data_IF_302260014315
#
_entry.id   IF_302260014315
#
_cell.length_a   1.000
_cell.length_b   1.000
_cell.length_c   1.000
_cell.angle_alpha   90.00
_cell.angle_beta   90.00
_cell.angle_gamma   90.00
#
_symmetry.space_group_name_H-M   'P 1'
#
loop_
_entity.id
_entity.type
_entity.pdbx_description
1 polymer ?
#
# COMPACT_ATOMS: atom_id res chain seq x y z
N UNK A 1 -16.32 2.71 27.37
CA UNK A 1 -15.58 2.30 26.42
C UNK A 1 -16.21 0.76 26.33
N UNK A 2 -16.01 0.19 27.51
CA UNK A 2 -16.50 -1.70 27.62
C UNK A 2 -17.66 -1.52 27.29
N UNK A 3 -19.03 -0.43 27.79
CA UNK A 3 -20.47 -0.84 27.35
C UNK A 3 -20.63 -0.41 25.91
N UNK A 4 -19.57 0.43 25.31
CA UNK A 4 -19.90 0.61 24.11
C UNK A 4 -19.32 -0.39 22.71
N UNK A 5 -18.56 -1.09 23.51
CA UNK A 5 -18.31 -2.43 22.24
C UNK A 5 -19.56 -3.39 22.58
N UNK A 6 -19.85 -3.58 23.75
CA UNK A 6 -21.04 -4.16 24.37
C UNK A 6 -22.30 -4.48 23.34
N UNK A 7 -22.71 -2.47 23.67
CA UNK A 7 -23.54 -2.34 22.61
C UNK A 7 -23.72 -2.42 21.01
N UNK A 8 -22.69 -2.38 20.35
CA UNK A 8 -21.91 -2.31 18.96
C UNK A 8 -21.76 -3.92 18.58
N UNK A 9 -20.89 -4.81 19.30
CA UNK A 9 -21.59 -6.23 19.11
C UNK A 9 -23.10 -6.85 19.12
N UNK A 10 -23.86 -6.53 19.92
CA UNK A 10 -25.07 -6.62 20.27
C UNK A 10 -26.04 -6.22 18.78
N UNK A 11 -25.36 -4.94 18.21
CA UNK A 11 -26.01 -4.51 16.66
C UNK A 11 -25.67 -5.16 15.55
N UNK A 12 -24.28 -5.85 16.02
CA UNK A 12 -23.65 -6.59 14.94
C UNK A 12 -24.28 -8.21 14.56
N UNK A 13 -25.55 -8.38 16.24
CA UNK A 13 -25.80 -9.57 16.45
C UNK A 13 -26.83 -9.75 15.69
N UNK A 14 -27.95 -8.34 15.26
CA UNK A 14 -29.18 -8.28 14.87
C UNK A 14 -29.13 -8.59 13.72
N UNK A 15 -27.95 -7.86 12.95
CA UNK A 15 -27.99 -7.80 11.45
C UNK A 15 -28.04 -9.13 10.73
N UNK A 16 -27.11 -10.30 11.28
CA UNK A 16 -26.93 -11.53 10.72
C UNK A 16 -28.03 -12.78 10.53
N UNK A 17 -29.03 -12.56 11.66
CA UNK A 17 -30.33 -12.65 11.72
C UNK A 17 -31.44 -12.76 10.63
N UNK A 18 -30.90 -11.90 10.10
CA UNK A 18 -31.95 -11.55 8.44
C UNK A 18 -31.20 -11.88 7.33
N UNK A 19 -30.27 -12.26 7.28
CA UNK A 19 -29.55 -12.94 6.13
C UNK A 19 -29.70 -14.46 5.01
N UNK A 20 -29.82 -15.15 6.75
CA UNK A 20 -30.00 -16.46 6.89
C UNK A 20 -31.74 -16.91 6.30
N UNK A 21 -32.63 -16.06 6.23
CA UNK A 21 -33.71 -15.98 4.80
C UNK A 21 -33.18 -16.02 3.29
N UNK A 22 -33.45 -16.69 2.85
CA UNK A 22 -33.06 -15.69 1.42
C UNK A 22 -34.41 -15.24 0.93
N UNK A 23 -34.71 -14.01 1.38
CA UNK A 23 -35.38 -12.72 0.71
C UNK A 23 -34.13 -11.57 0.44
N UNK A 24 -34.55 -10.90 -0.59
CA UNK A 24 -34.32 -10.11 -0.75
C UNK A 24 -33.70 -8.98 0.55
N UNK A 25 -32.46 -8.39 0.86
CA UNK A 25 -32.43 -7.74 2.21
C UNK A 25 -33.15 -6.72 2.01
N UNK A 26 -33.39 -6.32 3.22
CA UNK A 26 -34.49 -5.54 3.19
C UNK A 26 -33.54 -4.45 3.39
N UNK A 27 -34.02 -3.17 1.86
CA UNK A 27 -33.85 -1.71 1.82
C UNK A 27 -34.00 -1.12 2.81
N UNK A 28 -34.00 -1.06 4.13
CA UNK A 28 -34.01 -0.65 5.01
C UNK A 28 -33.02 -0.66 6.04
N UNK A 29 -31.89 0.53 6.17
CA UNK A 29 -30.86 0.79 7.04
C UNK A 29 -30.92 1.64 7.84
N UNK A 30 -32.59 1.82 8.34
CA UNK A 30 -32.77 2.67 8.86
C UNK A 30 -32.77 2.78 10.75
N UNK A 31 -32.45 1.65 11.23
CA UNK A 31 -32.09 1.73 12.79
C UNK A 31 -30.21 1.55 13.10
N UNK A 32 -29.57 1.70 11.90
CA UNK A 32 -28.46 1.47 12.18
C UNK A 32 -27.66 2.49 12.46
N UNK A 33 -27.51 3.20 14.35
CA UNK A 33 -26.70 4.19 14.33
C UNK A 33 -25.21 4.02 14.62
N UNK A 34 -24.27 4.96 14.17
CA UNK A 34 -23.02 4.73 14.57
C UNK A 34 -23.24 5.14 15.78
N UNK A 35 -22.46 4.53 16.81
CA UNK A 35 -22.01 5.13 18.20
C UNK A 35 -21.31 7.09 17.87
N UNK A 36 -21.65 8.06 18.93
CA UNK A 36 -20.70 9.37 18.59
C UNK A 36 -19.48 9.30 18.24
N UNK A 37 -18.49 8.59 19.23
CA UNK A 37 -17.09 8.94 18.61
C UNK A 37 -16.97 8.31 17.45
N UNK A 38 -17.24 7.36 16.94
CA UNK A 38 -17.46 6.51 15.32
C UNK A 38 -18.08 7.51 14.44
N UNK A 39 -19.47 7.75 14.42
CA UNK A 39 -19.66 9.12 13.48
C UNK A 39 -18.78 10.23 13.58
N UNK A 40 -18.06 10.42 14.44
CA UNK A 40 -17.40 12.05 14.32
C UNK A 40 -16.23 11.51 13.79
N UNK A 41 -15.29 9.98 13.86
CA UNK A 41 -14.40 9.87 13.04
C UNK A 41 -14.80 9.69 11.54
N UNK A 42 -15.68 9.11 11.06
CA UNK A 42 -16.07 9.15 9.91
C UNK A 42 -16.70 10.51 9.47
N UNK A 43 -17.33 11.48 10.11
CA UNK A 43 -17.34 12.69 9.33
C UNK A 43 -16.00 13.47 9.10
N UNK A 44 -14.82 13.46 10.09
CA UNK A 44 -13.74 13.82 9.63
C UNK A 44 -12.96 12.82 8.34
N UNK A 45 -13.02 12.07 8.58
CA UNK A 45 -12.28 11.08 7.17
C UNK A 45 -12.66 11.03 6.14
N UNK A 46 -14.28 11.28 5.87
CA UNK A 46 -15.09 11.77 4.64
C UNK A 46 -15.68 13.18 3.86
N UNK A 47 -15.19 14.01 5.28
CA UNK A 47 -16.26 15.10 4.74
C UNK A 47 -16.80 15.21 5.39
N UNK A 48 -17.90 14.39 5.84
CA UNK A 48 -19.37 14.45 5.77
C UNK A 48 -20.04 13.10 6.83
N UNK A 49 -21.22 13.33 7.19
CA UNK A 49 -22.07 11.80 8.09
C UNK A 49 -22.19 11.06 6.70
N UNK A 50 -21.60 9.37 7.33
CA UNK A 50 -22.24 8.42 6.47
C UNK A 50 -22.88 7.95 6.19
N UNK A 51 -23.31 7.95 4.68
CA UNK A 51 -24.83 8.01 4.13
C UNK A 51 -25.42 6.45 4.91
N UNK A 52 -24.27 5.52 4.56
CA UNK A 52 -24.81 3.71 5.34
C UNK A 52 -23.38 3.33 6.57
N UNK A 53 -24.10 4.30 7.37
CA UNK A 53 -23.62 3.80 8.79
C UNK A 53 -22.98 2.50 8.98
N UNK A 54 -23.88 0.77 8.51
CA UNK A 54 -23.44 -0.46 8.36
C UNK A 54 -22.49 -0.68 7.69
N UNK A 55 -21.88 -0.22 6.88
CA UNK A 55 -20.71 -0.49 6.03
C UNK A 55 -19.46 0.26 6.93
N UNK A 56 -19.15 1.42 7.56
CA UNK A 56 -18.34 1.44 8.37
C UNK A 56 -18.30 0.81 9.18
N UNK A 57 -19.07 0.14 10.17
CA UNK A 57 -19.59 -1.00 10.88
C UNK A 57 -18.71 -2.01 10.71
N UNK A 58 -18.84 -2.95 9.59
CA UNK A 58 -18.37 -3.81 8.63
C UNK A 58 -16.64 -3.59 8.39
N UNK A 59 -16.46 -2.23 8.19
CA UNK A 59 -15.39 -2.23 7.70
C UNK A 59 -14.08 -2.14 8.84
N UNK A 60 -14.61 -2.06 9.90
CA UNK A 60 -14.19 -1.57 11.32
C UNK A 60 -13.68 -3.38 11.85
N UNK A 61 -15.15 -4.04 11.61
CA UNK A 61 -15.06 -5.14 12.10
C UNK A 61 -14.13 -6.54 12.04
N UNK A 62 -13.07 -6.77 12.59
CA UNK A 62 -11.95 -8.04 12.29
C UNK A 62 -12.57 -9.15 12.43
N UNK A 63 -12.10 -10.24 11.33
CA UNK A 63 -12.48 -11.63 11.64
C UNK A 63 -12.53 -12.44 12.91
N UNK A 64 -11.80 -12.04 14.09
CA UNK A 64 -11.74 -12.77 14.95
C UNK A 64 -13.47 -12.60 15.55
N UNK A 65 -14.30 -11.78 14.99
CA UNK A 65 -15.74 -11.85 15.61
C UNK A 65 -16.20 -12.83 14.67
N UNK A 66 -15.66 -13.01 13.89
CA UNK A 66 -16.39 -14.51 13.50
C UNK A 66 -16.69 -15.73 13.63
N UNK A 67 -15.39 -16.07 14.37
CA UNK A 67 -15.28 -17.16 15.22
C UNK A 67 -15.25 -16.96 16.76
N UNK A 68 -15.95 -16.01 17.10
CA UNK A 68 -16.80 -15.69 18.35
C UNK A 68 -18.23 -16.20 18.22
N UNK A 69 -17.90 -17.47 19.22
CA UNK A 69 -19.61 -18.50 19.03
C UNK A 69 -20.44 -17.30 19.92
N UNK A 70 -20.63 -16.10 20.33
CA UNK A 70 -21.54 -15.23 20.91
C UNK A 70 -21.86 -14.64 19.38
N UNK A 71 -21.55 -14.56 18.42
CA UNK A 71 -21.60 -13.41 17.38
C UNK A 71 -22.08 -14.01 15.89
N UNK A 72 -22.93 -15.35 15.93
CA UNK A 72 -23.17 -15.98 14.91
C UNK A 72 -23.12 -14.54 13.44
N UNK A 73 -23.03 -15.01 12.30
CA UNK A 73 -23.48 -14.53 10.75
C UNK A 73 -23.26 -13.25 10.76
N UNK A 74 -22.52 -12.55 11.59
CA UNK A 74 -21.59 -11.35 11.47
C UNK A 74 -20.44 -11.40 10.52
N UNK A 75 -20.43 -10.48 9.32
CA UNK A 75 -19.52 -10.03 8.38
C UNK A 75 -18.02 -9.75 8.83
N UNK A 76 -17.22 -10.04 8.84
CA UNK A 76 -15.71 -9.45 8.87
C UNK A 76 -15.70 -8.51 7.50
N UNK A 77 -14.48 -7.54 7.76
CA UNK A 77 -14.19 -6.44 6.91
C UNK A 77 -13.29 -7.24 5.97
N UNK A 78 -12.95 -8.41 5.39
CA UNK A 78 -12.82 -8.96 4.38
C UNK A 78 -12.80 -8.66 2.96
N UNK A 79 -14.36 -8.70 2.79
CA UNK A 79 -15.38 -8.70 1.42
C UNK A 79 -14.73 -7.10 0.80
N UNK A 80 -14.75 -5.70 2.27
CA UNK A 80 -14.29 -4.90 2.12
C UNK A 80 -13.05 -4.12 1.80
N UNK A 81 -12.21 -4.61 2.54
CA UNK A 81 -10.35 -5.18 2.39
C UNK A 81 -10.67 -5.21 1.14
N UNK A 82 -10.87 -6.39 0.35
CA UNK A 82 -10.55 -7.08 -0.85
C UNK A 82 -11.02 -5.67 -2.24
N UNK A 83 -11.88 -5.15 -2.06
CA UNK A 83 -13.05 -4.03 -2.27
C UNK A 83 -11.95 -2.65 -2.69
N UNK A 84 -11.35 -2.48 -1.20
CA UNK A 84 -10.58 -0.99 -0.90
C UNK A 84 -9.03 -1.09 -1.57
N UNK A 85 -8.27 -2.61 -0.96
CA UNK A 85 -6.99 -2.82 -1.64
C UNK A 85 -7.12 -2.44 -3.52
N UNK A 86 -8.21 -2.66 -4.22
CA UNK A 86 -8.27 -2.29 -5.60
C UNK A 86 -8.98 -0.80 -5.85
N UNK A 87 -9.44 -0.67 -5.25
CA UNK A 87 -9.66 1.26 -5.47
C UNK A 87 -8.91 2.09 -5.09
N UNK A 88 -8.27 1.40 -3.92
CA UNK A 88 -7.01 2.34 -3.51
C UNK A 88 -5.75 2.04 -4.07
N UNK A 89 -5.47 1.74 -4.79
CA UNK A 89 -4.69 0.99 -5.93
C UNK A 89 -4.62 1.94 -6.92
N UNK A 90 -5.76 1.51 -7.40
CA UNK A 90 -6.44 2.91 -8.74
C UNK A 90 -6.03 4.46 -8.50
N UNK A 91 -6.70 4.41 -7.27
CA UNK A 91 -6.18 6.08 -6.78
C UNK A 91 -4.68 6.46 -6.67
N UNK A 92 -4.20 5.45 -5.86
CA UNK A 92 -2.62 5.82 -5.78
C UNK A 92 -2.04 5.62 -7.33
N UNK A 93 -2.13 5.25 -8.42
CA UNK A 93 -1.86 4.83 -9.91
C UNK A 93 -2.13 5.95 -10.53
N UNK A 94 -3.32 6.65 -10.24
CA UNK A 94 -4.06 7.84 -10.95
C UNK A 94 -2.68 8.64 -10.21
N UNK A 95 -2.58 8.76 -9.24
CA UNK A 95 -2.10 9.73 -8.63
C UNK A 95 -0.23 9.96 -9.01
N UNK A 96 0.01 8.83 -8.94
CA UNK A 96 0.88 8.65 -9.36
C UNK A 96 1.36 8.92 -11.21
N UNK A 97 0.65 8.72 -12.05
CA UNK A 97 0.58 8.57 -13.40
C UNK A 97 0.53 10.20 -13.62
N UNK A 98 -0.30 10.99 -12.72
CA UNK A 98 -0.23 12.36 -13.74
C UNK A 98 0.90 12.85 -13.14
N UNK A 99 1.81 12.65 -11.43
CA UNK A 99 2.23 13.29 -11.17
C UNK A 99 3.75 13.35 -11.39
N UNK A 100 3.60 11.62 -12.49
CA UNK A 100 5.24 11.90 -12.82
C UNK A 100 5.45 11.41 -14.50
N UNK A 101 4.70 12.16 -15.36
CA UNK A 101 4.15 12.05 -16.45
C UNK A 101 5.80 11.67 -17.41
N UNK A 102 6.96 11.70 -16.49
CA UNK A 102 8.11 10.87 -17.78
C UNK A 102 8.85 9.61 -16.72
N UNK A 103 8.32 9.19 -16.14
CA UNK A 103 8.66 8.05 -15.29
C UNK A 103 8.18 6.88 -16.23
N UNK A 104 9.28 5.86 -16.57
CA UNK A 104 8.75 4.44 -16.62
C UNK A 104 7.56 3.47 -15.97
N UNK A 105 6.80 2.51 -16.82
CA UNK A 105 5.62 1.96 -16.14
C UNK A 105 6.22 2.05 -14.95
N UNK A 106 7.40 0.48 -14.63
CA UNK A 106 8.02 -0.07 -13.64
C UNK A 106 8.26 0.81 -12.50
N UNK A 107 8.61 2.19 -12.86
CA UNK A 107 9.13 2.95 -11.63
C UNK A 107 8.00 3.10 -11.08
N UNK A 108 6.71 3.85 -11.62
CA UNK A 108 5.78 4.30 -10.70
C UNK A 108 4.19 2.70 -10.27
N UNK A 109 4.70 1.35 -11.12
CA UNK A 109 4.56 0.10 -10.07
C UNK A 109 5.08 0.09 -8.89
N UNK A 110 6.53 -0.02 -8.53
CA UNK A 110 7.35 0.30 -7.63
C UNK A 110 6.82 1.70 -6.62
N UNK A 111 6.94 1.73 -6.53
CA UNK A 111 6.10 3.37 -6.15
C UNK A 111 5.00 3.34 -5.43
N UNK A 112 4.04 2.49 -6.20
CA UNK A 112 2.83 2.56 -6.01
C UNK A 112 3.13 1.06 -4.76
N UNK A 113 3.83 0.11 -5.18
CA UNK A 113 3.93 -1.06 -3.76
C UNK A 113 4.94 -0.38 -2.66
N UNK A 114 5.43 0.44 -2.67
CA UNK A 114 5.92 0.69 -1.69
C UNK A 114 5.22 1.96 -1.01
N UNK A 115 4.13 2.59 -1.22
CA UNK A 115 2.95 3.61 -0.75
C UNK A 115 2.21 2.23 -0.02
N UNK A 116 1.63 1.21 -1.13
CA UNK A 116 0.18 0.48 -0.48
C UNK A 116 0.80 -0.71 0.42
N UNK A 117 1.81 -0.98 0.72
CA UNK A 117 2.31 -1.95 1.63
C UNK A 117 1.85 -2.05 2.43
N UNK A 118 1.53 -3.29 3.39
CA UNK A 118 0.80 -3.28 4.62
C UNK A 118 1.47 -2.50 5.61
N UNK A 119 3.08 -2.26 5.70
CA UNK A 119 4.14 -1.61 6.67
C UNK A 119 3.10 0.01 6.69
N UNK A 120 3.49 0.71 5.46
CA UNK A 120 2.88 1.61 5.25
C UNK A 120 1.47 2.12 5.24
N UNK A 121 0.77 1.23 5.09
CA UNK A 121 -0.89 1.22 5.35
C UNK A 121 -1.11 0.94 6.93
N UNK A 122 -0.33 0.53 7.39
CA UNK A 122 -0.39 0.46 9.02
C UNK A 122 -0.36 1.77 9.54
N UNK A 123 0.73 1.82 9.27
CA UNK A 123 1.55 3.68 9.86
C UNK A 123 0.27 4.87 9.19
N UNK A 124 -0.39 4.60 8.46
CA UNK A 124 -1.24 5.59 8.04
C UNK A 124 -2.36 5.22 9.26
N UNK A 125 -3.11 3.84 9.62
CA UNK A 125 -3.55 3.49 9.91
C UNK A 125 -3.65 3.92 11.80
N UNK A 126 -1.88 3.90 12.01
CA UNK A 126 -2.19 4.67 13.46
C UNK A 126 -1.98 6.05 13.29
N UNK A 127 -1.75 6.99 12.59
CA UNK A 127 -1.37 8.06 12.56
C UNK A 127 -2.74 8.89 12.90
N UNK A 128 -3.80 7.73 12.26
CA UNK A 128 -5.30 8.34 12.36
C UNK A 128 -5.88 8.03 13.74
N UNK A 129 -5.28 7.09 14.47
CA UNK A 129 -5.89 6.31 15.33
C UNK A 129 -7.14 5.20 14.79
N UNK A 130 -6.83 4.96 13.92
CA UNK A 130 -8.19 3.86 13.23
C UNK A 130 -7.88 2.29 14.08
N UNK A 131 -6.94 1.81 14.78
CA UNK A 131 -7.03 0.50 15.92
C UNK A 131 -7.78 1.02 16.81
N UNK A 132 -7.97 2.48 17.29
CA UNK A 132 -9.12 2.66 18.99
C UNK A 132 -10.34 2.43 18.29
N UNK A 133 -11.09 2.08 17.34
CA UNK A 133 -12.34 1.84 16.18
C UNK A 133 -12.64 0.20 15.77
N UNK A 134 -11.34 -0.42 15.85
CA UNK A 134 -11.97 -1.67 15.71
C UNK A 134 -12.83 -2.81 16.37
N UNK A 135 -13.59 -3.30 15.93
CA UNK A 135 -14.75 -4.28 16.96
C UNK A 135 -13.81 -5.62 16.40
N UNK A 136 -13.77 -6.08 17.70
CA UNK A 136 -12.88 -7.29 17.85
C UNK A 136 -13.50 -8.43 18.57
N UNK A 137 -13.60 -9.59 18.30
CA UNK A 137 -14.52 -10.55 19.20
C UNK A 137 -13.38 -10.45 20.53
N UNK A 138 -15.13 -10.92 21.69
CA UNK A 138 -14.02 -11.27 23.18
C UNK A 138 -12.94 -11.83 23.40
N UNK A 139 -12.81 -13.36 22.71
CA UNK A 139 -11.90 -14.49 22.91
C UNK A 139 -10.67 -13.92 22.57
N UNK A 140 -10.94 -12.85 21.68
CA UNK A 140 -9.32 -12.44 20.96
C UNK A 140 -8.39 -11.41 22.04
N UNK A 141 -7.25 -11.18 21.18
CA UNK A 141 -6.36 -10.39 22.35
C UNK A 141 -6.63 -9.16 21.58
N UNK A 142 -7.40 -8.39 22.22
CA UNK A 142 -7.62 -6.70 21.74
C UNK A 142 -6.37 -5.98 21.98
N UNK A 143 -5.67 -5.72 22.90
CA UNK A 143 -4.58 -4.80 22.62
C UNK A 143 -3.50 -5.23 21.29
N UNK A 144 -3.17 -6.57 21.31
CA UNK A 144 -2.59 -7.11 19.98
C UNK A 144 -3.02 -6.74 18.44
N UNK A 145 -4.52 -7.09 18.37
CA UNK A 145 -5.01 -6.77 17.38
C UNK A 145 -5.17 -5.28 17.13
N UNK A 146 -4.95 -4.28 17.92
CA UNK A 146 -5.37 -2.88 17.62
C UNK A 146 -4.40 -2.22 17.52
N UNK A 147 -2.83 -3.28 17.29
CA UNK A 147 -1.43 -2.32 17.18
C UNK A 147 -0.90 -3.28 16.19
N UNK A 148 -1.79 -4.39 15.63
CA UNK A 148 -0.72 -5.42 14.64
C UNK A 148 -1.14 -4.91 13.18
N UNK A 149 0.15 -4.71 12.65
CA UNK A 149 0.69 -3.89 11.00
C UNK A 149 -0.86 -4.79 9.98
N UNK A 150 -1.14 -5.86 10.40
CA UNK A 150 -2.04 -6.66 9.74
C UNK A 150 -3.49 -5.99 9.40
N UNK A 151 -3.87 -6.62 10.95
CA UNK A 151 -5.49 -5.65 11.17
C UNK A 151 -5.49 -4.47 10.77
N UNK A 152 -4.57 -3.48 11.32
CA UNK A 152 -4.81 -2.38 10.84
C UNK A 152 -4.46 -1.58 9.22
N UNK A 153 -3.32 -2.09 8.42
CA UNK A 153 -3.41 -2.64 7.20
C UNK A 153 -5.14 -3.09 6.74
N UNK A 154 -5.42 -4.31 6.80
CA UNK A 154 -6.33 -4.66 6.21
C UNK A 154 -7.72 -4.17 6.68
N UNK A 155 -7.87 -3.00 7.42
CA UNK A 155 -8.81 -2.11 8.30
C UNK A 155 -8.62 -0.82 7.05
N UNK A 156 -7.74 -0.35 7.01
CA UNK A 156 -7.76 0.89 6.29
C UNK A 156 -7.91 0.50 5.07
N UNK A 157 -7.84 -0.66 4.38
CA UNK A 157 -8.39 -0.93 2.58
C UNK A 157 -10.09 -1.40 3.33
N UNK A 158 -10.11 -1.89 3.85
CA UNK A 158 -11.87 -1.82 4.23
C UNK A 158 -12.77 -0.71 4.49
N UNK A 159 -11.89 0.37 5.44
CA UNK A 159 -12.50 1.88 5.40
C UNK A 159 -12.65 2.41 4.20
N UNK A 160 -11.66 2.16 3.17
CA UNK A 160 -11.51 2.60 1.89
C UNK A 160 -12.45 2.25 1.13
N UNK A 161 -12.89 0.88 1.23
CA UNK A 161 -13.79 0.23 0.18
C UNK A 161 -15.45 0.58 1.08
N UNK A 162 -15.16 1.08 2.00
CA UNK A 162 -16.65 1.61 2.86
C UNK A 162 -16.67 2.88 2.08
N UNK A 163 -15.84 3.48 2.44
CA UNK A 163 -15.90 5.47 1.75
C UNK A 163 -16.29 4.85 0.28
N UNK A 164 -15.87 4.29 -0.09
CA UNK A 164 -16.17 3.95 -2.45
C UNK A 164 -17.97 3.68 -2.14
N UNK A 165 -17.95 2.44 -1.70
CA UNK A 165 -19.48 2.29 -1.77
C UNK A 165 -20.42 3.70 -1.68
N UNK A 166 -19.94 4.26 -0.19
CA UNK A 166 -20.95 5.25 0.71
C UNK A 166 -21.05 6.43 -0.09
N UNK A 167 -19.54 6.78 -0.49
CA UNK A 167 -19.97 8.60 -1.24
C UNK A 167 -19.32 8.73 -2.41
N UNK A 168 -18.32 7.36 -3.58
CA UNK A 168 -18.12 7.13 -4.30
C UNK A 168 -16.33 7.36 -4.35
N UNK A 169 -16.02 7.61 -5.51
CA UNK A 169 -14.15 7.66 -5.98
C UNK A 169 -13.68 9.19 -5.72
N UNK A 170 -14.67 10.38 -5.62
CA UNK A 170 -13.98 11.35 -5.04
C UNK A 170 -13.82 11.53 -4.08
N UNK A 171 -15.02 10.74 -2.82
CA UNK A 171 -14.54 11.07 -1.65
C UNK A 171 -13.08 10.15 -1.09
N UNK A 172 -12.95 8.89 -1.80
CA UNK A 172 -11.97 8.60 -1.88
C UNK A 172 -10.74 9.22 -2.36
N UNK A 173 -10.39 9.69 -3.23
CA UNK A 173 -9.35 10.51 -3.79
C UNK A 173 -9.29 11.83 -2.53
N UNK A 174 -10.39 11.93 -2.17
CA UNK A 174 -9.64 13.07 -1.10
C UNK A 174 -9.37 12.60 0.25
N UNK A 175 -9.53 11.40 0.66
CA UNK A 175 -9.52 10.59 1.65
C UNK A 175 -7.53 10.64 1.60
N UNK A 176 -7.52 9.41 0.27
CA UNK A 176 -5.98 9.01 -0.24
C UNK A 176 -5.32 10.37 0.13
N UNK A 177 -5.75 11.57 -0.66
CA UNK A 177 -4.74 12.63 -0.87
C UNK A 177 -4.13 12.97 0.94
N UNK A 178 -5.29 13.38 2.05
CA UNK A 178 -5.29 13.50 3.13
C UNK A 178 -4.25 12.26 3.80
N UNK A 179 -5.21 11.29 3.98
CA UNK A 179 -4.10 10.60 4.58
C UNK A 179 -3.11 9.60 4.16
N UNK A 180 -2.79 9.47 3.25
CA UNK A 180 -1.57 8.98 2.02
C UNK A 180 -0.58 9.75 1.75
N UNK A 181 -1.02 10.56 0.51
CA UNK A 181 0.29 11.44 -0.02
C UNK A 181 0.59 12.66 0.89
N UNK A 182 -0.35 13.22 1.45
CA UNK A 182 0.30 14.30 2.15
C UNK A 182 1.61 13.93 3.37
N UNK A 183 1.74 12.51 3.63
CA UNK A 183 2.63 11.84 4.47
C UNK A 183 3.42 11.08 3.84
N UNK A 184 3.84 11.29 2.29
CA UNK A 184 4.58 10.33 1.95
C UNK A 184 5.55 11.17 1.42
N UNK A 185 7.09 10.74 1.93
CA UNK A 185 8.23 12.07 1.08
C UNK A 185 8.74 11.09 -0.31
N UNK A 186 7.85 11.82 -1.42
CA UNK A 186 8.16 11.31 -2.47
C UNK A 186 10.01 12.00 -2.72
N UNK A 187 10.63 12.17 -2.23
CA UNK A 187 11.70 12.74 -2.74
C UNK A 187 12.62 11.57 -2.06
N UNK A 188 12.27 10.94 -0.95
CA UNK A 188 12.82 9.52 -0.41
C UNK A 188 12.32 8.35 -1.52
N UNK A 189 10.91 8.01 -1.54
CA UNK A 189 10.67 7.27 -2.55
C UNK A 189 11.79 7.30 -3.95
N UNK A 190 11.46 8.25 -4.76
CA UNK A 190 12.23 8.82 -6.02
C UNK A 190 13.60 8.06 -5.79
N UNK A 191 14.51 8.76 -4.81
CA UNK A 191 15.86 8.65 -4.06
C UNK A 191 16.40 6.66 -4.07
N UNK A 192 14.88 6.14 -3.99
CA UNK A 192 15.07 4.74 -3.68
C UNK A 192 15.13 3.84 -5.11
N UNK A 193 14.66 4.63 -6.18
CA UNK A 193 14.65 4.26 -7.47
C UNK A 193 16.25 4.02 -7.94
N UNK A 194 16.83 4.36 -7.76
CA UNK A 194 18.17 4.31 -8.03
C UNK A 194 19.14 2.90 -7.07
N UNK A 195 18.16 2.13 -7.47
CA UNK A 195 19.19 0.65 -7.67
C UNK A 195 18.99 0.33 -8.84
N UNK A 196 19.37 0.38 -9.49
CA UNK A 196 20.03 0.37 -10.65
C UNK A 196 21.02 -1.27 -10.54
N UNK A 197 21.19 -1.57 -9.53
CA UNK A 197 22.17 -2.70 -9.57
C UNK A 197 20.92 -4.17 -9.80
N UNK A 198 19.85 -4.33 -8.69
CA UNK A 198 18.67 -4.81 -9.12
C UNK A 198 17.67 -4.79 -9.93
N UNK A 199 17.88 -3.38 -10.73
CA UNK A 199 17.50 -3.21 -12.25
C UNK A 199 18.34 -4.48 -13.07
N UNK A 200 19.75 -4.09 -12.98
CA UNK A 200 20.51 -4.57 -13.94
C UNK A 200 20.43 -6.69 -13.71
N UNK A 201 20.27 -6.73 -12.64
CA UNK A 201 20.13 -8.11 -12.21
C UNK A 201 19.02 -8.26 -12.67
N UNK A 202 17.49 -7.91 -12.43
CA UNK A 202 16.14 -8.54 -13.24
C UNK A 202 16.47 -8.52 -14.72
N UNK A 203 16.86 -7.19 -15.31
CA UNK A 203 17.49 -7.24 -16.75
C UNK A 203 18.35 -8.85 -17.27
N UNK A 204 19.52 -9.14 -17.03
CA UNK A 204 20.22 -9.88 -16.98
C UNK A 204 19.61 -11.58 -16.64
N UNK A 205 18.72 -11.71 -15.53
CA UNK A 205 17.82 -12.74 -15.58
C UNK A 205 16.94 -13.41 -16.75
N UNK A 206 16.12 -12.14 -16.42
CA UNK A 206 14.89 -12.28 -17.90
C UNK A 206 15.61 -12.61 -19.29
N UNK A 207 16.76 -12.26 -19.38
CA UNK A 207 17.64 -12.88 -20.72
C UNK A 207 18.33 -13.66 -20.39
N UNK A 208 18.14 -14.34 -19.49
CA UNK A 208 19.22 -15.99 -19.27
C UNK A 208 21.02 -15.19 -19.54
N UNK A 209 21.31 -14.03 -19.61
CA UNK A 209 22.19 -13.63 -19.09
C UNK A 209 23.20 -14.44 -17.98
N UNK A 210 24.15 -14.32 -17.33
CA UNK A 210 24.76 -14.52 -15.90
C UNK A 210 24.85 -13.43 -15.57
N UNK A 211 24.48 -13.31 -13.96
CA UNK A 211 24.43 -12.05 -12.91
C UNK A 211 26.00 -11.24 -13.59
N UNK A 212 25.35 -9.86 -13.27
CA UNK A 212 26.51 -8.93 -13.75
C UNK A 212 27.76 -8.65 -12.55
N UNK A 213 28.75 -8.53 -13.02
CA UNK A 213 30.18 -8.66 -12.39
C UNK A 213 30.78 -6.97 -12.10
N UNK A 214 31.02 -7.26 -11.19
CA UNK A 214 31.56 -5.32 -10.61
C UNK A 214 32.96 -5.43 -10.69
N UNK A 215 33.82 -4.78 -10.74
CA UNK A 215 34.98 -4.78 -11.01
C UNK A 215 35.67 -3.56 -10.72
N UNK A 216 36.82 -3.02 -9.28
CA UNK A 216 36.95 -2.02 -9.05
C UNK A 216 38.00 -1.60 -10.42
N UNK A 217 38.00 -0.78 -11.29
CA UNK A 217 39.33 -0.59 -12.01
C UNK A 217 40.43 0.69 -11.81
N UNK A 218 39.78 1.42 -10.84
CA UNK A 218 40.67 2.59 -10.68
C UNK A 218 40.12 3.08 -9.12
N UNK A 219 41.38 3.86 -8.19
CA UNK A 219 40.87 4.22 -7.09
C UNK A 219 42.20 5.52 -6.87
N UNK A 220 41.55 6.63 -6.85
CA UNK A 220 41.98 7.52 -6.95
C UNK A 220 41.76 8.49 -6.10
N UNK A 221 42.88 9.77 -5.52
CA UNK A 221 42.13 10.33 -4.27
C UNK A 221 43.26 10.03 -2.95
N UNK A 222 43.64 11.29 -2.25
CA UNK A 222 43.65 11.16 -0.77
C UNK A 222 42.46 10.72 0.00
N UNK A 223 42.97 10.20 1.12
CA UNK A 223 42.16 9.18 2.07
C UNK A 223 40.74 10.13 2.28
N UNK A 224 40.91 10.91 2.80
CA UNK A 224 39.59 12.11 2.99
C UNK A 224 38.69 12.41 1.47
N UNK A 225 38.93 12.25 0.17
CA UNK A 225 38.76 12.95 -1.24
C UNK A 225 39.09 11.46 -2.32
N UNK A 226 38.67 10.47 -1.71
CA UNK A 226 39.10 8.79 -2.43
C UNK A 226 37.61 8.87 -3.56
N UNK A 227 38.27 8.56 -4.30
CA UNK A 227 37.33 7.94 -5.52
C UNK A 227 37.23 6.59 -6.28
N UNK A 228 36.44 6.10 -5.87
CA UNK A 228 36.07 4.58 -6.64
C UNK A 228 35.52 4.63 -8.07
N UNK A 229 36.36 3.70 -8.91
CA UNK A 229 35.74 4.08 -10.23
C UNK A 229 35.56 2.44 -10.69
N UNK A 230 34.35 2.08 -11.11
CA UNK A 230 33.92 0.60 -10.75
C UNK A 230 33.38 0.36 -12.38
N UNK A 231 33.63 -0.71 -12.85
CA UNK A 231 33.16 -1.19 -13.79
C UNK A 231 31.96 -2.82 -14.24
N UNK A 232 30.78 -2.66 -14.49
CA UNK A 232 30.09 -3.44 -14.65
C UNK A 232 30.12 -4.23 -15.81
N UNK A 233 30.37 -5.56 -15.59
CA UNK A 233 30.37 -6.62 -16.89
C UNK A 233 29.26 -7.66 -16.94
N UNK A 234 28.59 -7.85 -18.20
CA UNK A 234 27.80 -8.38 -18.10
C UNK A 234 27.93 -9.97 -19.57
N UNK A 235 27.90 -10.83 -18.97
CA UNK A 235 28.33 -11.89 -19.90
C UNK A 235 29.91 -11.97 -20.36
N UNK A 236 30.96 -11.34 -19.86
CA UNK A 236 32.25 -10.92 -19.64
C UNK A 236 31.99 -9.76 -20.60
N UNK A 237 31.21 -8.63 -21.13
CA UNK A 237 31.60 -7.40 -21.73
C UNK A 237 30.85 -6.20 -20.95
N UNK A 238 32.16 -5.11 -20.58
CA UNK A 238 31.41 -4.02 -20.34
C UNK A 238 30.47 -3.67 -21.02
N UNK A 239 29.76 -3.26 -19.63
CA UNK A 239 28.40 -2.68 -20.15
C UNK A 239 28.26 -1.47 -19.59
N UNK A 240 28.59 -0.82 -18.59
CA UNK A 240 29.09 0.42 -17.74
C UNK A 240 29.98 0.65 -17.00
N UNK A 241 30.50 1.67 -16.25
CA UNK A 241 31.47 2.17 -15.71
C UNK A 241 30.48 3.32 -14.85
N UNK A 242 31.40 3.37 -13.50
CA UNK A 242 30.56 4.73 -12.68
C UNK A 242 31.74 4.97 -11.23
N UNK A 243 31.73 6.30 -11.33
CA UNK A 243 32.63 7.03 -9.97
C UNK A 243 32.19 7.42 -8.63
N UNK A 244 32.40 7.28 -7.81
CA UNK A 244 31.73 7.62 -6.54
C UNK A 244 32.84 8.24 -5.41
N UNK A 245 33.02 8.41 -4.30
CA UNK A 245 33.50 8.67 -3.16
C UNK A 245 33.69 7.31 -2.21
N UNK A 246 32.26 6.40 -2.37
CA UNK A 246 31.73 5.57 -2.06
C UNK A 246 32.10 4.25 -3.09
N UNK A 247 32.45 3.02 -2.71
CA UNK A 247 32.10 1.83 -3.71
C UNK A 247 30.46 1.81 -4.03
N UNK A 248 29.99 1.45 -3.07
CA UNK A 248 28.31 1.32 -3.00
C UNK A 248 27.50 2.29 -4.17
N UNK A 249 28.02 3.59 -4.25
CA UNK A 249 27.67 4.58 -4.80
C UNK A 249 28.06 4.77 -5.95
N UNK A 250 29.33 4.24 -6.32
CA UNK A 250 30.05 3.87 -8.09
C UNK A 250 29.60 2.58 -8.57
N UNK A 251 29.39 1.46 -7.73
CA UNK A 251 28.42 -0.09 -8.06
C UNK A 251 27.09 1.07 -9.09
N UNK A 252 25.99 1.45 -8.07
CA UNK A 252 25.20 1.98 -8.39
C UNK A 252 24.95 2.85 -9.62
N UNK A 253 25.92 3.62 -10.05
CA UNK A 253 26.56 4.66 -11.46
C UNK A 253 26.94 3.53 -12.25
N UNK A 254 27.39 2.54 -12.09
CA UNK A 254 28.08 1.61 -13.19
C UNK A 254 27.06 1.25 -13.47
N UNK A 255 25.83 0.70 -12.43
CA UNK A 255 25.08 -0.46 -13.35
C UNK A 255 23.61 0.69 -13.98
N UNK A 256 23.72 2.14 -13.47
CA UNK A 256 22.64 2.62 -14.48
C UNK A 256 23.37 3.34 -15.55
N UNK A 257 24.34 2.94 -15.66
CA UNK A 257 24.90 3.29 -17.66
C UNK A 257 24.65 1.82 -18.14
N UNK A 258 25.03 0.91 -17.77
CA UNK A 258 24.45 -0.53 -18.43
C UNK A 258 23.03 -0.78 -18.75
N UNK A 259 22.47 -0.48 -17.39
CA UNK A 259 21.21 -0.82 -17.34
C UNK A 259 20.32 0.11 -19.02
N UNK A 260 20.81 1.30 -18.85
CA UNK A 260 20.41 2.40 -19.90
C UNK A 260 21.25 1.73 -21.79
N UNK A 261 22.23 1.42 -21.50
CA UNK A 261 23.33 1.16 -22.53
C UNK A 261 22.10 -0.66 -23.18
N UNK A 262 21.57 -1.18 -21.89
CA UNK A 262 20.99 -2.25 -22.49
C UNK A 262 19.77 -1.82 -22.97
N UNK A 263 18.92 -1.16 -22.67
CA UNK A 263 17.74 -0.81 -23.26
C UNK A 263 17.73 0.32 -24.14
N UNK A 264 18.47 0.60 -24.90
CA UNK A 264 18.99 1.41 -25.72
C UNK A 264 19.26 0.06 -27.29
N UNK A 265 20.00 -0.77 -26.79
CA UNK A 265 20.25 -1.58 -27.84
C UNK A 265 19.19 -2.33 -28.23
N UNK A 266 17.79 -2.29 -27.29
CA UNK A 266 17.11 -3.57 -27.21
C UNK A 266 16.30 -2.67 -28.42
N UNK A 267 15.87 -1.18 -28.03
CA UNK A 267 14.93 -0.43 -29.00
C UNK A 267 15.44 -0.25 -30.40
N UNK A 268 17.09 -0.38 -30.25
CA UNK A 268 17.66 -0.25 -32.00
C UNK A 268 17.55 -1.74 -32.51
N UNK A 269 17.40 -3.01 -32.13
CA UNK A 269 17.04 -3.64 -32.69
C UNK A 269 15.85 -4.53 -32.75
N UNK A 270 14.59 -3.39 -32.81
CA UNK A 270 13.42 -3.73 -32.69
C UNK A 270 13.09 -3.95 -34.24
N UNK A 271 12.42 -4.57 -35.28
CA UNK A 271 12.26 -4.12 -36.78
C UNK A 271 11.50 -3.00 -36.83
N UNK A 272 12.02 -2.05 -37.94
CA UNK A 272 10.73 -1.60 -38.67
C UNK A 272 9.35 -1.75 -38.65
N UNK A 273 8.15 -1.80 -38.81
CA UNK A 273 6.67 -2.18 -39.22
C UNK A 273 6.86 -2.23 -40.26
#
# INVERSE_FOLDING_TARGET
MEQFWQKLTAFAFHRSQQFDKGEHAPRDGSDVTLPEPLQTFVAVVTGSAGNEPALYLTALTHRSVTHDASVPGTESNQRLEFLGDAVLDMVISEYLYRSFPNSAEGDLSSNRAKIVNRKSLAGFAQTMGLGNYLIIGESADCNKIRTSESALADAFESLTGAIYLDKGLDAVRAFVMKQVIEHVDFKTIVASEHNYKSRLIEYTQSHHIPPPVYTVIAQDGAEHEKVFTIEVSCAGCSCGRGSAPRKKDAEQLAAKEAVEMLLHAEQSALPEP
#
